data_IF_587949962773
#
_entry.id   IF_587949962773
#
_cell.length_a   1.000
_cell.length_b   1.000
_cell.length_c   1.000
_cell.angle_alpha   90.00
_cell.angle_beta   90.00
_cell.angle_gamma   90.00
#
_symmetry.space_group_name_H-M   'P 1'
#
loop_
_entity.id
_entity.type
_entity.pdbx_description
1 polymer ?
#
# COMPACT_ATOMS: atom_id res chain seq x y z
N UNK A 1 33.31 -26.40 -13.15
CA UNK A 1 32.31 -27.11 -13.54
C UNK A 1 31.66 -26.91 -11.71
N UNK A 2 30.38 -26.45 -11.82
CA UNK A 2 29.92 -26.03 -10.79
C UNK A 2 29.17 -27.93 -9.73
N UNK A 3 29.27 -27.71 -8.74
CA UNK A 3 29.17 -29.41 -7.67
C UNK A 3 27.19 -28.69 -7.50
N UNK A 4 27.17 -30.46 -7.18
CA UNK A 4 25.86 -29.70 -6.55
C UNK A 4 25.29 -29.22 -5.17
N UNK A 5 26.40 -29.39 -4.55
CA UNK A 5 26.38 -28.68 -3.26
C UNK A 5 26.67 -26.73 -3.62
N UNK A 6 27.25 -26.45 -4.49
CA UNK A 6 27.29 -25.24 -5.00
C UNK A 6 26.10 -24.70 -5.49
N UNK A 7 24.85 -25.60 -6.32
CA UNK A 7 23.77 -25.33 -6.57
C UNK A 7 22.95 -25.04 -5.53
N UNK A 8 22.84 -26.36 -4.56
CA UNK A 8 21.80 -26.29 -3.25
C UNK A 8 22.35 -24.93 -2.44
N UNK A 9 23.53 -24.30 -2.18
CA UNK A 9 24.00 -23.09 -1.54
C UNK A 9 23.55 -21.56 -2.22
N UNK A 10 24.04 -21.51 -3.62
CA UNK A 10 23.13 -20.55 -4.49
C UNK A 10 21.30 -20.79 -4.32
N UNK A 11 20.96 -21.66 -4.77
CA UNK A 11 19.14 -21.97 -4.11
C UNK A 11 18.90 -21.14 -2.77
N UNK A 12 19.88 -21.17 -1.95
CA UNK A 12 19.34 -21.50 -0.69
C UNK A 12 19.23 -19.68 -0.30
N UNK A 13 20.66 -19.12 -1.14
CA UNK A 13 21.07 -17.85 -0.96
C UNK A 13 19.82 -16.88 -1.52
N UNK A 14 19.64 -17.44 -2.88
CA UNK A 14 18.59 -17.10 -3.76
C UNK A 14 17.30 -16.61 -2.90
N UNK A 15 16.81 -17.83 -2.66
CA UNK A 15 15.34 -17.71 -1.65
C UNK A 15 15.54 -16.89 -0.31
N UNK A 16 16.90 -16.95 0.11
CA UNK A 16 16.76 -15.83 1.55
C UNK A 16 16.22 -14.71 0.62
N UNK A 17 17.27 -14.22 -0.53
CA UNK A 17 16.97 -12.99 -0.75
C UNK A 17 15.78 -12.78 -1.27
N UNK A 18 15.47 -12.91 -2.23
CA UNK A 18 13.59 -13.42 -2.34
C UNK A 18 12.13 -13.14 -0.94
N UNK A 19 13.19 -14.25 -0.05
CA UNK A 19 12.04 -13.43 0.86
C UNK A 19 12.50 -12.34 1.67
N UNK A 20 13.30 -11.30 1.74
CA UNK A 20 13.49 -10.64 2.28
C UNK A 20 13.35 -9.12 1.14
N UNK A 21 13.54 -9.66 0.53
CA UNK A 21 12.94 -8.20 -0.60
C UNK A 21 10.92 -8.49 -0.91
N UNK A 22 10.51 -9.86 -0.57
CA UNK A 22 8.77 -9.59 -0.39
C UNK A 22 9.01 -8.82 1.14
N UNK A 23 9.70 -9.01 2.03
CA UNK A 23 9.25 -8.34 3.15
C UNK A 23 9.26 -6.94 3.34
N UNK A 24 10.55 -6.62 2.62
CA UNK A 24 10.28 -5.41 2.87
C UNK A 24 9.64 -4.22 1.50
N UNK A 25 9.42 -5.25 0.66
CA UNK A 25 8.14 -4.21 -0.15
C UNK A 25 7.06 -4.26 0.99
N UNK A 26 6.31 -5.32 1.63
CA UNK A 26 5.39 -5.43 2.45
C UNK A 26 5.41 -4.43 3.86
N UNK A 27 6.65 -4.60 4.13
CA UNK A 27 7.06 -3.12 5.39
C UNK A 27 6.55 -2.03 4.51
N UNK A 28 7.17 -1.79 3.52
CA UNK A 28 6.96 -0.29 2.68
C UNK A 28 5.51 0.11 2.47
N UNK A 29 5.26 -1.11 1.99
CA UNK A 29 3.56 -0.64 1.84
C UNK A 29 2.68 -0.50 3.19
N UNK A 30 2.98 -0.92 4.20
CA UNK A 30 2.70 -0.13 5.21
C UNK A 30 3.05 0.88 5.86
N UNK A 31 4.49 1.54 5.69
CA UNK A 31 5.01 2.57 5.83
C UNK A 31 4.43 3.79 5.09
N UNK A 32 3.90 3.63 3.69
CA UNK A 32 3.01 4.54 2.73
C UNK A 32 1.52 4.66 3.63
N UNK A 33 1.25 3.52 3.42
CA UNK A 33 -0.38 3.93 4.75
C UNK A 33 -0.19 4.72 5.64
N UNK A 34 1.24 4.63 6.26
CA UNK A 34 1.26 5.33 8.28
C UNK A 34 1.39 6.52 7.25
N UNK A 35 2.25 6.88 6.61
CA UNK A 35 2.51 8.18 5.74
C UNK A 35 1.06 9.08 5.96
N UNK A 36 0.65 8.52 4.84
CA UNK A 36 -0.80 9.10 4.60
C UNK A 36 -1.62 9.51 5.89
N UNK A 37 -1.55 8.29 7.31
CA UNK A 37 -2.63 8.85 7.79
C UNK A 37 -1.66 10.01 8.66
N UNK A 38 -0.23 9.81 8.93
CA UNK A 38 0.41 11.05 9.36
C UNK A 38 0.53 12.42 9.19
N UNK A 39 0.18 12.19 7.28
CA UNK A 39 0.59 13.65 6.77
C UNK A 39 -1.63 14.36 6.71
N UNK A 40 -2.52 13.22 6.97
CA UNK A 40 -3.51 13.96 7.42
C UNK A 40 -3.66 14.36 8.75
N UNK A 41 -3.17 13.93 9.77
CA UNK A 41 -3.29 14.00 11.62
C UNK A 41 -4.33 12.95 11.81
N UNK A 42 -4.37 11.85 11.27
CA UNK A 42 -5.21 10.89 11.58
C UNK A 42 -4.58 10.04 12.81
N UNK A 43 -3.11 9.74 12.83
CA UNK A 43 -2.63 8.68 13.34
C UNK A 43 -3.34 8.93 15.45
N UNK A 44 -3.32 7.02 15.21
CA UNK A 44 -3.64 6.79 16.60
C UNK A 44 -5.29 7.11 16.40
N UNK A 45 -5.94 7.52 15.89
CA UNK A 45 -7.53 8.24 15.16
C UNK A 45 -8.08 7.19 14.77
N UNK A 46 -9.36 6.66 14.92
CA UNK A 46 -10.25 5.95 14.53
C UNK A 46 -11.70 6.18 14.38
N UNK A 47 -12.36 5.62 13.61
CA UNK A 47 -13.56 5.98 13.45
C UNK A 47 -14.99 4.87 13.42
N UNK A 48 -16.28 5.43 14.11
CA UNK A 48 -17.00 3.74 13.97
C UNK A 48 -18.04 4.15 12.77
N UNK A 49 -18.12 3.22 12.51
CA UNK A 49 -18.59 2.35 11.16
C UNK A 49 -19.92 2.48 11.24
N UNK A 50 -20.99 2.34 12.35
CA UNK A 50 -22.62 2.39 13.04
C UNK A 50 -22.48 3.29 13.89
N UNK A 51 -23.39 4.30 14.82
CA UNK A 51 -23.35 5.24 15.33
C UNK A 51 -23.57 3.79 16.56
N UNK A 52 -24.07 2.82 16.77
CA UNK A 52 -25.00 2.22 17.93
C UNK A 52 -24.48 0.48 17.98
N UNK A 53 -23.34 -0.08 17.10
CA UNK A 53 -22.94 -1.26 17.38
C UNK A 53 -21.73 -1.44 17.37
N UNK A 54 -20.81 -0.13 17.02
CA UNK A 54 -19.16 -1.05 17.13
C UNK A 54 -18.67 0.01 18.28
N UNK A 55 -17.79 -1.55 19.00
CA UNK A 55 -17.37 -0.98 20.26
C UNK A 55 -15.70 -0.90 20.16
N UNK A 56 -15.65 -0.65 18.63
CA UNK A 56 -14.14 -0.96 18.12
C UNK A 56 -14.31 0.22 16.85
N UNK A 57 -13.06 1.27 17.12
CA UNK A 57 -12.35 1.93 16.37
C UNK A 57 -11.75 1.62 15.10
N UNK A 58 -12.94 1.92 13.92
CA UNK A 58 -11.75 1.44 12.77
C UNK A 58 -10.48 2.52 12.26
N UNK A 59 -9.48 1.82 11.53
CA UNK A 59 -8.38 3.07 11.36
C UNK A 59 -9.04 3.80 9.97
N UNK A 60 -8.87 5.02 9.80
CA UNK A 60 -9.00 6.11 8.59
C UNK A 60 -8.59 5.42 7.28
N UNK A 61 -7.52 4.72 7.81
CA UNK A 61 -6.75 4.29 6.28
C UNK A 61 -6.58 2.90 6.46
N UNK A 62 -6.95 2.30 5.81
CA UNK A 62 -6.43 0.55 5.32
C UNK A 62 -6.10 0.59 4.17
N UNK A 63 -5.56 -0.91 4.52
CA UNK A 63 -5.08 -1.50 3.10
C UNK A 63 -5.98 -3.03 3.04
N UNK A 64 -6.31 -3.23 1.67
CA UNK A 64 -7.50 -3.92 1.00
C UNK A 64 -6.49 -5.10 0.05
N UNK A 65 -6.78 -6.14 0.66
CA UNK A 65 -6.50 -7.22 -0.08
C UNK A 65 -7.25 -7.34 -1.50
N UNK A 66 -6.57 -7.46 -2.56
CA UNK A 66 -7.50 -7.55 -4.27
C UNK A 66 -7.34 -8.79 -4.91
N UNK A 67 -6.70 -9.59 -4.72
CA UNK A 67 -6.58 -10.78 -5.45
C UNK A 67 -7.98 -12.00 -4.99
N UNK A 68 -8.12 -11.82 -3.80
CA UNK A 68 -9.43 -12.95 -2.99
C UNK A 68 -10.68 -11.71 -3.49
N UNK A 69 -11.04 -10.76 -4.15
CA UNK A 69 -12.05 -10.01 -4.73
C UNK A 69 -13.16 -9.26 -3.85
N UNK A 70 -12.21 -9.22 -2.23
CA UNK A 70 -13.66 -9.65 -1.51
C UNK A 70 -13.14 -8.27 -0.54
N UNK A 71 -12.30 -6.99 -1.09
CA UNK A 71 -11.75 -6.10 -0.28
C UNK A 71 -11.43 -6.08 0.74
N UNK A 72 -11.22 -7.18 1.66
CA UNK A 72 -11.07 -7.55 2.63
C UNK A 72 -9.42 -7.05 3.37
N UNK A 73 -9.86 -5.98 4.76
CA UNK A 73 -8.84 -5.62 5.37
C UNK A 73 -7.42 -6.66 5.65
N UNK A 74 -6.43 -6.05 4.97
CA UNK A 74 -4.99 -7.11 5.27
C UNK A 74 -4.26 -6.22 6.05
N UNK A 75 -3.29 -6.89 6.64
CA UNK A 75 -2.09 -6.55 7.48
C UNK A 75 -1.00 -6.30 6.53
N UNK A 76 -0.44 -5.67 6.44
CA UNK A 76 0.65 -5.36 5.14
C UNK A 76 1.49 -6.52 5.04
N UNK A 77 2.26 -7.17 6.14
CA UNK A 77 2.59 -8.70 6.31
C UNK A 77 2.12 -9.46 5.66
N UNK A 78 0.80 -9.63 5.61
CA UNK A 78 0.24 -10.65 4.76
C UNK A 78 -0.50 -10.44 3.45
N UNK A 79 -0.37 -9.40 2.64
CA UNK A 79 -0.17 -8.78 1.58
C UNK A 79 0.60 -9.83 0.54
N UNK A 80 -0.31 -10.25 -0.71
CA UNK A 80 0.27 -11.19 -1.90
C UNK A 80 1.51 -10.33 -2.37
N UNK A 81 2.64 -11.50 -2.70
CA UNK A 81 3.58 -10.73 -3.58
C UNK A 81 4.07 -11.59 -4.75
N UNK A 82 4.05 -11.28 -5.44
CA UNK A 82 4.42 -11.59 -6.68
C UNK A 82 6.41 -11.20 -7.27
N UNK A 83 6.27 -12.30 -8.17
CA UNK A 83 7.95 -11.27 -8.50
C UNK A 83 7.98 -11.37 -10.22
N UNK A 84 8.76 -10.24 -10.49
CA UNK A 84 8.38 -10.14 -12.31
C UNK A 84 9.79 -11.06 -12.78
N UNK A 85 10.67 -11.11 -13.92
CA UNK A 85 11.36 -12.33 -14.55
C UNK A 85 12.31 -11.90 -13.92
N UNK A 86 12.41 -10.42 -13.61
CA UNK A 86 13.82 -10.19 -12.60
C UNK A 86 14.14 -10.07 -11.28
N UNK A 87 13.03 -10.82 -10.63
CA UNK A 87 13.03 -10.95 -9.25
C UNK A 87 12.53 -10.12 -8.47
N UNK A 88 12.59 -8.79 -9.24
CA UNK A 88 11.45 -7.65 -8.15
C UNK A 88 10.61 -8.43 -7.58
N UNK A 89 9.74 -8.20 -6.49
CA UNK A 89 8.74 -8.48 -5.65
C UNK A 89 7.88 -7.10 -6.45
N UNK A 90 6.61 -7.85 -6.94
CA UNK A 90 5.66 -6.70 -6.56
C UNK A 90 4.48 -6.98 -6.27
N UNK A 91 3.15 -6.49 -5.79
CA UNK A 91 2.01 -6.31 -5.32
C UNK A 91 0.83 -5.19 -5.55
N UNK A 92 -0.38 -5.76 -5.79
CA UNK A 92 -1.08 -5.02 -5.67
C UNK A 92 -2.59 -4.38 -4.54
N UNK A 93 -2.36 -3.61 -3.99
CA UNK A 93 -3.45 -3.76 -3.49
C UNK A 93 -3.71 -2.27 -2.96
N UNK A 94 -5.31 -2.57 -2.34
CA UNK A 94 -6.08 -1.18 -2.30
C UNK A 94 -5.95 -0.28 -1.00
N UNK A 95 -5.35 1.06 -1.35
CA UNK A 95 -5.82 1.57 -0.11
C UNK A 95 -6.99 2.32 -0.14
N UNK A 96 -7.70 2.13 1.16
CA UNK A 96 -9.08 2.76 1.40
C UNK A 96 -9.28 3.70 2.36
N UNK A 97 -9.34 5.24 2.23
CA UNK A 97 -9.95 5.65 2.73
C UNK A 97 -11.15 5.91 3.38
N UNK A 98 -10.98 6.53 4.61
CA UNK A 98 -12.75 7.04 4.95
C UNK A 98 -13.03 8.21 5.24
N UNK A 99 -13.72 9.17 4.83
CA UNK A 99 -14.21 10.13 5.01
C UNK A 99 -15.67 10.63 5.61
N UNK A 100 -15.43 11.49 6.27
CA UNK A 100 -16.46 12.12 7.06
C UNK A 100 -16.84 14.14 7.00
N UNK A 101 -17.97 14.65 6.58
CA UNK A 101 -17.96 15.76 6.99
C UNK A 101 -18.22 16.24 8.16
N UNK A 102 -17.85 15.54 9.50
CA UNK A 102 -17.56 15.05 11.01
C UNK A 102 -18.25 13.84 11.86
N UNK A 103 -17.26 14.10 13.00
CA UNK A 103 -17.57 12.71 13.51
C UNK A 103 -19.30 11.73 13.83
N UNK A 104 -19.81 12.59 13.72
CA UNK A 104 -21.12 11.88 13.67
C UNK A 104 -21.92 11.76 12.58
N UNK A 105 -21.42 12.00 11.18
CA UNK A 105 -21.77 12.04 9.76
C UNK A 105 -22.05 10.06 9.32
N UNK A 106 -23.17 9.78 9.10
CA UNK A 106 -23.26 8.20 8.60
C UNK A 106 -24.04 8.68 7.58
N UNK A 107 -23.83 7.35 6.76
CA UNK A 107 -22.70 6.58 6.92
C UNK A 107 -21.73 7.32 6.17
N UNK A 108 -20.67 6.68 6.59
CA UNK A 108 -18.99 7.23 6.14
C UNK A 108 -18.65 6.42 4.93
N UNK A 109 -17.79 7.60 4.44
CA UNK A 109 -17.72 7.60 2.48
C UNK A 109 -16.63 6.96 2.46
N UNK A 110 -15.83 6.07 1.90
CA UNK A 110 -14.96 4.79 1.77
C UNK A 110 -14.34 5.47 0.13
N UNK A 111 -12.87 5.90 -0.11
CA UNK A 111 -12.52 5.73 -1.33
C UNK A 111 -11.22 4.82 -1.03
N UNK A 112 -11.47 4.03 -2.13
CA UNK A 112 -10.52 3.16 -2.76
C UNK A 112 -9.27 3.36 -3.78
N UNK A 113 -8.67 3.49 -3.58
CA UNK A 113 -7.70 3.40 -4.60
C UNK A 113 -6.70 2.10 -4.80
N UNK A 114 -7.00 1.49 -5.78
CA UNK A 114 -6.00 0.40 -6.40
C UNK A 114 -4.52 0.71 -6.59
N UNK A 115 -3.50 0.73 -6.30
CA UNK A 115 -1.94 0.81 -6.17
C UNK A 115 -1.32 -0.61 -6.59
N UNK A 116 -0.55 -0.72 -7.38
CA UNK A 116 0.55 -1.85 -8.28
C UNK A 116 1.85 -1.06 -7.31
N UNK A 117 2.46 -1.84 -5.86
CA UNK A 117 3.62 -1.52 -5.62
C UNK A 117 4.40 -2.25 -6.33
N UNK A 118 5.66 -1.71 -6.91
CA UNK A 118 6.91 -2.67 -7.30
C UNK A 118 8.52 -2.09 -6.61
N UNK A 119 9.31 -2.52 -6.21
CA UNK A 119 10.35 -2.61 -5.83
C UNK A 119 11.59 -2.76 -6.44
N UNK A 120 12.19 -2.20 -7.07
CA UNK A 120 13.28 -1.99 -7.87
C UNK A 120 14.61 -1.85 -7.55
N UNK A 121 15.54 -2.35 -7.09
CA UNK A 121 16.55 -1.72 -6.08
C UNK A 121 16.27 -1.06 -5.08
N UNK A 122 16.60 0.40 -4.78
CA UNK A 122 16.24 1.32 -3.68
C UNK A 122 15.20 2.06 -4.16
N UNK A 123 14.43 1.50 -4.95
CA UNK A 123 12.90 2.39 -5.73
C UNK A 123 11.98 1.82 -5.28
N UNK A 124 10.93 2.61 -5.04
CA UNK A 124 9.42 2.00 -4.66
C UNK A 124 8.69 2.20 -5.76
N UNK A 125 8.39 1.97 -6.74
CA UNK A 125 7.03 2.29 -8.11
C UNK A 125 5.71 2.12 -7.43
N UNK A 126 5.10 3.13 -7.18
CA UNK A 126 3.25 3.44 -7.08
C UNK A 126 2.71 3.54 -8.51
N UNK A 127 1.94 2.39 -8.86
CA UNK A 127 0.82 2.40 -10.25
C UNK A 127 -0.58 2.59 -9.71
N UNK A 128 -0.85 3.81 -9.83
CA UNK A 128 -2.36 3.98 -9.80
C UNK A 128 -3.25 3.61 -10.71
N UNK A 129 -3.55 2.17 -10.44
CA UNK A 129 -4.26 1.29 -11.51
C UNK A 129 -6.17 1.54 -11.45
N UNK A 130 -6.59 2.91 -11.08
CA UNK A 130 -8.63 3.11 -11.46
C UNK A 130 -8.04 4.65 -12.29
N UNK A 131 -7.02 4.94 -12.73
CA UNK A 131 -6.88 6.17 -13.65
C UNK A 131 -6.52 5.85 -15.20
N UNK A 132 -6.90 6.35 -15.70
CA UNK A 132 -6.25 6.08 -17.62
C UNK A 132 -4.93 6.11 -18.16
N UNK A 133 -4.66 7.68 -17.00
CA UNK A 133 -3.42 8.16 -17.21
C UNK A 133 -2.33 7.38 -16.47
N UNK A 134 -1.22 7.10 -17.27
CA UNK A 134 -0.66 6.24 -16.66
C UNK A 134 0.25 7.03 -15.11
N UNK A 135 -0.22 6.61 -14.16
CA UNK A 135 0.39 7.88 -13.14
C UNK A 135 0.64 6.55 -12.48
N UNK A 136 2.37 6.64 -12.17
CA UNK A 136 3.20 6.10 -11.86
C UNK A 136 4.24 7.19 -10.87
N UNK A 137 4.28 7.15 -9.41
CA UNK A 137 5.12 7.96 -8.84
C UNK A 137 6.22 6.82 -8.50
N UNK A 138 7.95 7.14 -8.59
CA UNK A 138 8.58 6.70 -8.15
C UNK A 138 8.67 7.34 -6.89
N UNK A 139 8.97 6.43 -5.88
CA UNK A 139 9.68 7.05 -4.11
C UNK A 139 11.44 6.48 -4.09
N UNK A 140 11.97 7.32 -4.15
CA UNK A 140 13.29 7.08 -3.96
C UNK A 140 13.95 6.53 -1.82
N UNK A 141 14.16 5.53 -1.59
CA UNK A 141 14.36 4.42 -0.53
C UNK A 141 15.26 5.25 0.42
N UNK A 142 16.62 5.88 -0.50
CA UNK A 142 17.52 6.76 0.63
C UNK A 142 17.16 8.41 1.01
N UNK A 143 15.80 8.56 0.34
CA UNK A 143 16.11 9.99 0.88
C UNK A 143 15.63 10.12 2.28
N UNK A 144 15.62 11.25 2.74
CA UNK A 144 15.16 11.54 4.30
C UNK A 144 13.45 11.25 4.30
N UNK A 145 13.46 10.62 5.40
CA UNK A 145 12.42 10.11 6.11
C UNK A 145 10.98 11.15 5.69
N UNK A 146 11.37 12.03 5.82
CA UNK A 146 10.16 13.46 5.79
C UNK A 146 10.08 13.79 4.15
N UNK A 147 10.94 13.55 3.51
CA UNK A 147 10.97 14.09 2.04
C UNK A 147 10.31 12.60 0.95
N UNK A 148 10.79 11.29 1.62
CA UNK A 148 10.68 10.01 0.98
C UNK A 148 9.69 9.82 0.57
N UNK A 149 8.45 10.35 1.28
CA UNK A 149 6.52 9.76 1.11
C UNK A 149 5.82 10.98 0.66
N UNK A 150 6.54 12.15 0.56
CA UNK A 150 5.89 13.65 0.77
C UNK A 150 4.84 13.72 -0.78
N UNK A 151 5.72 13.48 -1.87
CA UNK A 151 5.15 13.69 -3.34
C UNK A 151 4.06 12.37 -3.39
N UNK A 152 4.23 10.87 -2.92
CA UNK A 152 3.66 9.79 -3.10
C UNK A 152 2.20 10.15 -2.48
N UNK A 153 2.22 10.84 -1.18
CA UNK A 153 1.26 11.00 -0.40
C UNK A 153 0.33 12.36 -1.07
N UNK A 154 1.12 13.46 -1.30
CA UNK A 154 0.37 14.14 -2.38
C UNK A 154 -0.43 13.90 -4.03
N UNK A 155 -0.35 12.91 -4.32
CA UNK A 155 -0.63 12.29 -5.74
C UNK A 155 -1.66 11.25 -5.18
N UNK A 156 -1.37 10.85 -3.92
CA UNK A 156 -2.28 9.73 -3.40
C UNK A 156 -3.84 10.66 -2.76
N UNK A 157 -3.42 11.89 -2.46
CA UNK A 157 -4.60 12.57 -2.32
C UNK A 157 -5.54 13.24 -3.33
N UNK A 158 -4.36 13.48 -4.50
CA UNK A 158 -4.98 13.86 -5.67
C UNK A 158 -6.04 13.04 -6.64
N UNK A 159 -5.45 11.85 -6.11
CA UNK A 159 -5.98 10.57 -6.60
C UNK A 159 -7.68 10.30 -5.70
N UNK A 160 -7.31 10.78 -4.64
CA UNK A 160 -8.75 10.33 -3.95
C UNK A 160 -10.08 11.96 -4.44
N UNK A 161 -8.76 13.25 -4.89
CA UNK A 161 -9.91 14.25 -4.91
C UNK A 161 -10.55 13.88 -6.36
N UNK A 162 -9.97 13.32 -7.28
CA UNK A 162 -10.36 12.90 -8.39
C UNK A 162 -11.73 12.05 -8.26
N UNK A 163 -11.33 11.35 -7.57
CA UNK A 163 -12.17 9.63 -7.40
C UNK A 163 -13.70 10.28 -6.58
N UNK A 164 -13.83 11.35 -6.08
CA UNK A 164 -14.59 12.49 -6.15
C UNK A 164 -15.57 13.56 -6.71
N UNK A 165 -14.57 13.70 -8.23
CA UNK A 165 -15.12 14.23 -9.18
C UNK A 165 -15.69 13.58 -10.27
N UNK A 166 -15.63 12.29 -10.76
CA UNK A 166 -16.58 11.77 -11.35
C UNK A 166 -17.55 11.79 -11.08
N UNK A 167 -18.12 11.59 -12.27
CA UNK A 167 -19.55 11.22 -12.37
C UNK A 167 -19.85 9.88 -12.23
N UNK A 168 -20.79 9.02 -11.13
CA UNK A 168 -21.03 8.07 -11.46
C UNK A 168 -21.59 7.35 -12.24
#
# INVERSE_FOLDING_TARGET
MITYQQLCKQQTQYRTTLINRKRKLQELVGEFARAILDDLGLTGKGYRDEPLKSTIAKPYVRILELESGKQEDVIPFKLPVSFDDKGNPLSEAGICITLEENENTYPKTHIYIRIQFKLIGEQLILAFLDFDEEMQITVNLDDSDNEKWHYAVQSYKEMVMRSCTLPC
#
